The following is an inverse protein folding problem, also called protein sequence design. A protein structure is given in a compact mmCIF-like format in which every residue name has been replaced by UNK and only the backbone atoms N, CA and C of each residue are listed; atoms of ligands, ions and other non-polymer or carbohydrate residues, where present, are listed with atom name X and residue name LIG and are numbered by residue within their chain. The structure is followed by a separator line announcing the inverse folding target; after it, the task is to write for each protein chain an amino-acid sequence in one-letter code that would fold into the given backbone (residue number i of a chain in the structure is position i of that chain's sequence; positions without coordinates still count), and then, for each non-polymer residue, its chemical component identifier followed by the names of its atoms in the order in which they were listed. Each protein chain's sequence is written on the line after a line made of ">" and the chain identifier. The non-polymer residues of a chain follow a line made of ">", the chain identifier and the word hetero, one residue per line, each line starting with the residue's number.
data_IF_003890931629
#
_entry.id   IF_003890931629
#
_cell.length_a   1.000
_cell.length_b   1.000
_cell.length_c   1.000
_cell.angle_alpha   90.00
_cell.angle_beta   90.00
_cell.angle_gamma   90.00
#
_symmetry.space_group_name_H-M   'P 1'
#
loop_
_entity.id
_entity.type
_entity.pdbx_description
1 polymer ?
#
# COMPACT_ATOMS: atom_id res chain seq x y z
N UNK A 1 -14.03 -2.62 -22.44
CA UNK A 1 -12.45 -2.30 -21.61
C UNK A 1 -13.03 -0.77 -21.36
N UNK A 2 -12.81 -0.93 -19.88
CA UNK A 2 -12.61 0.63 -19.17
C UNK A 2 -12.10 1.86 -19.98
N UNK A 3 -12.63 2.67 -19.85
CA UNK A 3 -11.58 4.14 -20.93
C UNK A 3 -10.52 4.55 -19.57
N UNK A 4 -9.52 4.68 -19.96
CA UNK A 4 -7.99 5.15 -19.32
C UNK A 4 -8.17 6.48 -18.40
N UNK A 5 -8.46 6.12 -17.56
CA UNK A 5 -7.92 7.86 -16.73
C UNK A 5 -6.94 8.53 -17.25
N UNK A 6 -7.58 9.82 -17.41
CA UNK A 6 -6.33 10.55 -17.96
C UNK A 6 -6.52 12.23 -16.77
N UNK A 7 -5.22 11.88 -16.21
CA UNK A 7 -4.51 12.99 -14.83
C UNK A 7 -3.84 13.92 -15.83
N UNK A 8 -3.91 15.05 -15.20
CA UNK A 8 -2.93 16.17 -15.39
C UNK A 8 -2.72 16.61 -14.32
N UNK A 9 -1.56 16.11 -13.70
CA UNK A 9 -1.18 16.52 -12.51
C UNK A 9 -0.84 18.19 -11.66
N UNK A 10 -1.10 18.45 -13.36
CA UNK A 10 -0.83 20.18 -12.70
C UNK A 10 -1.68 21.21 -12.55
N UNK A 11 -3.12 20.08 -12.69
CA UNK A 11 -4.61 20.55 -11.63
C UNK A 11 -4.13 20.10 -10.48
N UNK A 12 -3.71 19.37 -10.60
CA UNK A 12 -3.46 19.22 -8.79
C UNK A 12 -2.83 19.58 -7.98
N UNK A 13 -2.24 21.08 -8.53
CA UNK A 13 -1.12 21.65 -7.99
C UNK A 13 -1.30 21.93 -6.36
N UNK A 14 -2.41 22.34 -5.94
CA UNK A 14 -3.05 22.91 -4.20
C UNK A 14 -2.56 21.30 -3.65
N UNK A 15 -2.83 20.28 -3.94
CA UNK A 15 -2.65 18.97 -3.07
C UNK A 15 -1.21 18.90 -3.00
N UNK A 16 -0.16 18.98 -3.67
CA UNK A 16 1.24 19.59 -3.63
C UNK A 16 1.88 20.61 -2.88
N UNK A 17 0.96 21.61 -2.52
CA UNK A 17 1.33 22.40 -1.66
C UNK A 17 0.89 21.93 -0.39
N UNK A 18 0.30 20.90 -0.19
CA UNK A 18 -0.10 19.95 1.31
C UNK A 18 1.10 19.30 1.71
N UNK A 19 1.73 18.77 0.78
CA UNK A 19 3.35 17.96 1.01
C UNK A 19 4.40 18.98 1.64
N UNK A 20 4.23 20.51 2.47
CA UNK A 20 4.61 20.86 2.57
C UNK A 20 4.19 21.23 4.27
N UNK A 21 3.11 20.67 4.51
CA UNK A 21 2.13 21.06 5.70
C UNK A 21 3.09 20.11 6.68
N UNK A 22 2.29 20.58 8.11
CA UNK A 22 2.60 19.56 8.96
C UNK A 22 1.47 18.46 9.42
N UNK A 23 0.66 18.09 9.11
CA UNK A 23 -0.23 17.11 9.15
C UNK A 23 -0.94 16.51 7.97
N UNK A 24 -1.51 15.52 7.98
CA UNK A 24 -2.00 14.89 6.71
C UNK A 24 -3.27 15.07 6.36
N UNK A 25 -3.50 15.32 5.24
CA UNK A 25 -4.75 15.41 4.45
C UNK A 25 -5.30 14.67 2.99
N UNK A 26 -6.42 14.20 3.65
CA UNK A 26 -7.28 13.30 2.76
C UNK A 26 -8.48 14.06 1.56
N UNK A 27 -9.12 13.78 0.63
CA UNK A 27 -10.05 13.59 0.31
C UNK A 27 -10.16 12.85 -1.16
N UNK A 28 -11.62 13.60 -2.02
CA UNK A 28 -11.67 13.10 -2.99
C UNK A 28 -11.65 13.51 -4.13
N UNK A 29 -11.37 13.05 -5.49
CA UNK A 29 -10.94 12.95 -6.49
C UNK A 29 -12.59 13.22 -7.48
N UNK A 30 -13.18 14.63 -8.44
CA UNK A 30 -14.41 14.26 -8.89
C UNK A 30 -13.50 14.26 -10.45
N UNK A 31 -14.19 13.22 -11.08
CA UNK A 31 -13.93 12.67 -12.22
C UNK A 31 -15.18 13.03 -13.26
N UNK A 32 -15.05 13.77 -14.18
CA UNK A 32 -15.70 13.29 -15.66
C UNK A 32 -15.09 13.12 -16.56
N UNK A 33 -15.66 12.13 -17.12
CA UNK A 33 -15.89 11.75 -19.05
C UNK A 33 -14.08 11.22 -18.96
N UNK A 34 -14.04 10.80 -17.57
CA UNK A 34 -12.16 9.98 -17.31
C UNK A 34 -11.27 10.80 -16.97
N UNK A 35 -11.31 12.34 -17.00
CA UNK A 35 -11.03 12.97 -16.33
C UNK A 35 -10.89 13.84 -14.86
N UNK A 36 -9.96 14.06 -14.21
CA UNK A 36 -10.00 14.52 -13.39
C UNK A 36 -10.85 16.27 -13.19
N UNK A 37 -11.52 17.05 -12.67
CA UNK A 37 -12.00 18.28 -13.33
C UNK A 37 -11.91 18.82 -11.79
N UNK A 38 -11.99 18.18 -10.45
CA UNK A 38 -11.82 18.82 -9.10
C UNK A 38 -11.53 17.90 -8.34
N UNK A 39 -11.00 18.72 -6.88
CA UNK A 39 -11.13 17.52 -5.82
C UNK A 39 -11.41 18.34 -4.50
N UNK A 40 -11.38 17.69 -3.54
CA UNK A 40 -12.07 17.94 -2.14
C UNK A 40 -11.12 17.68 -1.40
N UNK A 41 -10.69 18.62 -0.41
CA UNK A 41 -9.36 18.76 0.86
C UNK A 41 -10.43 18.58 2.38
N UNK A 42 -10.07 17.38 2.63
CA UNK A 42 -10.60 17.29 4.27
C UNK A 42 -9.23 17.07 5.32
N UNK A 43 -8.93 17.92 6.35
CA UNK A 43 -7.63 17.90 7.20
C UNK A 43 -7.76 17.16 7.90
N UNK A 44 -6.93 15.93 8.20
CA UNK A 44 -6.51 15.32 8.95
C UNK A 44 -5.81 15.34 10.24
N UNK A 45 -5.33 14.40 11.12
CA UNK A 45 -4.48 14.99 12.03
C UNK A 45 -3.22 14.69 12.15
N UNK A 46 -1.96 14.82 13.05
CA UNK A 46 -0.53 15.06 12.71
C UNK A 46 -0.01 13.28 12.06
N UNK A 47 -0.56 12.28 11.83
CA UNK A 47 -0.30 10.98 11.84
C UNK A 47 -1.38 10.14 11.35
N UNK A 48 -2.46 10.96 11.01
CA UNK A 48 -3.70 9.89 10.45
C UNK A 48 -4.56 10.80 9.67
N UNK A 49 -5.14 10.46 8.52
CA UNK A 49 -6.61 11.28 8.21
C UNK A 49 -7.34 10.57 7.59
N UNK A 50 -8.68 10.38 8.07
CA UNK A 50 -9.83 9.40 7.55
C UNK A 50 -10.04 9.71 5.91
N UNK A 51 -9.88 8.94 5.29
CA UNK A 51 -10.06 9.08 3.82
C UNK A 51 -11.06 9.10 3.18
N UNK A 52 -12.31 9.87 3.02
CA UNK A 52 -13.78 9.28 2.38
C UNK A 52 -13.77 8.37 1.46
N UNK A 53 -14.49 7.18 1.74
CA UNK A 53 -15.58 6.39 0.66
C UNK A 53 -15.63 7.07 -0.70
N UNK A 54 -15.33 7.17 -1.71
CA UNK A 54 -15.75 7.69 -3.31
C UNK A 54 -15.18 6.99 -4.01
N UNK A 55 -15.43 7.10 -4.98
CA UNK A 55 -14.83 6.43 -6.66
C UNK A 55 -13.36 6.66 -6.69
N UNK A 56 -13.06 8.00 -6.15
CA UNK A 56 -11.86 8.17 -6.28
C UNK A 56 -11.59 9.10 -4.91
N UNK A 57 -10.55 8.52 -4.37
CA UNK A 57 -9.82 9.62 -3.10
C UNK A 57 -8.26 9.50 -2.95
N UNK A 58 -8.04 10.26 -1.67
CA UNK A 58 -6.64 10.29 -1.79
C UNK A 58 -6.04 11.00 -0.63
N UNK A 59 -5.42 10.58 0.09
CA UNK A 59 -4.28 11.11 0.64
C UNK A 59 -3.08 11.72 0.80
N UNK A 60 -2.15 12.60 1.63
CA UNK A 60 -0.70 12.99 1.63
C UNK A 60 -0.56 12.09 2.18
N UNK A 61 1.32 11.84 2.13
CA UNK A 61 2.03 11.89 3.03
C UNK A 61 3.16 13.20 3.05
N UNK A 62 2.83 14.04 3.76
CA UNK A 62 3.95 15.52 3.71
C UNK A 62 4.94 15.19 4.46
N UNK A 63 5.77 16.19 4.25
CA UNK A 63 7.95 16.15 4.60
C UNK A 63 7.90 16.13 6.17
N UNK A 64 6.88 16.52 7.18
CA UNK A 64 6.92 16.57 8.32
C UNK A 64 7.19 14.91 8.89
N UNK A 65 5.96 13.98 8.33
CA UNK A 65 6.20 12.63 8.12
C UNK A 65 7.44 12.34 8.13
N UNK A 66 8.50 12.37 7.04
CA UNK A 66 9.97 12.29 6.57
C UNK A 66 10.29 12.10 7.71
N UNK A 67 10.31 13.44 8.41
CA UNK A 67 11.19 13.88 9.25
C UNK A 67 11.59 13.49 10.77
N UNK A 68 9.97 13.45 11.35
CA UNK A 68 9.53 12.48 12.21
C UNK A 68 10.02 11.22 12.77
N UNK A 69 9.44 10.74 11.26
CA UNK A 69 9.68 8.79 11.12
C UNK A 69 10.79 8.70 10.99
N UNK A 70 11.57 9.64 10.49
CA UNK A 70 12.81 9.35 10.20
C UNK A 70 13.26 8.28 8.98
N UNK A 71 12.67 8.37 8.36
CA UNK A 71 12.07 7.63 7.06
C UNK A 71 12.86 8.43 6.04
N UNK A 72 12.67 7.73 4.79
CA UNK A 72 13.59 7.77 3.49
C UNK A 72 12.85 7.75 2.26
N UNK A 73 11.64 7.00 2.58
CA UNK A 73 10.07 6.99 1.15
C UNK A 73 9.02 7.21 1.86
N UNK A 74 8.10 7.81 1.28
CA UNK A 74 6.63 7.60 1.99
C UNK A 74 5.61 6.98 1.37
N UNK A 75 6.28 5.67 0.82
CA UNK A 75 5.06 4.97 0.24
C UNK A 75 4.36 4.43 0.96
N UNK A 76 2.81 3.94 0.83
CA UNK A 76 1.74 3.37 1.84
C UNK A 76 1.81 2.70 3.14
N UNK A 77 1.53 2.50 3.53
CA UNK A 77 1.44 1.87 5.27
C UNK A 77 0.73 0.46 4.91
N UNK A 78 0.71 -0.26 5.58
CA UNK A 78 -0.19 -1.20 5.95
C UNK A 78 -1.82 -1.27 5.85
N UNK A 79 -1.82 -0.42 6.84
CA UNK A 79 -3.48 0.40 7.10
C UNK A 79 -4.02 0.97 5.81
N UNK A 80 -3.07 1.78 4.90
CA UNK A 80 -3.95 2.10 3.81
C UNK A 80 -3.64 1.07 2.70
N UNK A 81 -2.87 -0.25 2.88
CA UNK A 81 -3.08 -1.34 2.33
C UNK A 81 -4.64 -1.94 2.23
N UNK A 82 -4.78 -2.04 3.29
CA UNK A 82 -6.16 -2.58 3.91
C UNK A 82 -6.72 -1.68 3.84
N UNK A 83 -7.06 -0.34 3.67
CA UNK A 83 -8.38 0.36 3.14
C UNK A 83 -8.42 0.44 1.73
N UNK A 84 -7.26 0.23 0.96
CA UNK A 84 -7.79 -0.15 -0.29
C UNK A 84 -8.53 -1.04 -0.53
N UNK A 85 -8.81 -2.64 0.16
CA UNK A 85 -9.50 -3.34 -0.17
C UNK A 85 -10.50 -2.96 0.43
N UNK A 86 -11.04 -2.48 1.62
CA UNK A 86 -12.36 -1.34 2.17
C UNK A 86 -12.91 -0.82 0.78
N UNK A 87 -12.18 -0.02 0.90
CA UNK A 87 -12.15 0.98 -0.75
C UNK A 87 -12.75 0.26 -2.20
N UNK A 88 -11.93 -0.64 -2.42
CA UNK A 88 -12.33 -0.97 -3.71
C UNK A 88 -13.82 -2.35 -3.97
N UNK A 89 -13.51 -2.80 -2.59
CA UNK A 89 -15.18 -2.97 -2.03
C UNK A 89 -16.34 -2.62 -2.01
N UNK A 90 -16.08 -1.46 -1.31
CA UNK A 90 -17.41 -0.07 -1.43
C UNK A 90 -17.15 0.55 -2.77
N UNK A 91 -16.57 0.06 -3.59
CA UNK A 91 -17.02 0.78 -5.34
C UNK A 91 -15.82 1.83 -5.46
N UNK A 92 -14.95 1.97 -5.06
CA UNK A 92 -14.05 2.45 -5.09
C UNK A 92 -13.07 2.13 -6.67
N UNK A 93 -12.44 3.05 -7.49
CA UNK A 93 -11.92 2.81 -8.58
C UNK A 93 -10.03 3.14 -7.97
N UNK A 94 -9.98 3.74 -7.74
CA UNK A 94 -8.23 3.72 -6.91
C UNK A 94 -7.99 4.86 -6.26
N UNK A 95 -7.39 4.79 -5.28
CA UNK A 95 -6.21 5.38 -4.07
C UNK A 95 -5.54 6.12 -4.68
N UNK A 96 -5.28 7.34 -4.40
CA UNK A 96 -4.49 8.41 -4.62
C UNK A 96 -3.64 8.49 -3.01
N UNK A 97 -2.26 8.17 -3.69
CA UNK A 97 -1.02 8.70 -1.99
C UNK A 97 -0.08 9.57 -2.78
N UNK A 98 -0.34 10.88 -2.01
CA UNK A 98 0.65 11.87 -2.63
C UNK A 98 1.74 11.72 -1.71
N UNK A 99 2.75 11.58 -2.23
CA UNK A 99 4.57 11.83 -1.20
C UNK A 99 5.26 12.83 -1.93
N UNK A 100 6.46 12.79 -1.42
CA UNK A 100 7.67 13.68 -1.81
C UNK A 100 8.16 13.13 -3.01
N UNK A 101 8.39 12.04 -3.25
CA UNK A 101 9.23 10.92 -4.45
C UNK A 101 7.82 11.31 -5.87
N UNK A 102 7.09 11.03 -5.08
CA UNK A 102 5.88 11.01 -6.17
C UNK A 102 4.37 10.55 -5.98
N UNK A 103 3.68 10.14 -6.44
CA UNK A 103 2.23 9.61 -6.45
C UNK A 103 2.28 8.45 -6.61
N UNK A 104 1.53 7.41 -5.47
CA UNK A 104 1.22 6.03 -5.38
C UNK A 104 -0.12 5.64 -6.12
N UNK A 105 -0.83 5.00 -7.24
CA UNK A 105 -2.20 5.03 -7.33
C UNK A 105 -2.35 3.22 -6.91
N UNK A 106 -3.64 3.25 -6.22
CA UNK A 106 -3.73 1.84 -5.83
C UNK A 106 -5.40 1.29 -6.33
N UNK A 107 -5.57 0.32 -6.14
CA UNK A 107 -6.44 -0.71 -6.52
C UNK A 107 -6.25 -1.97 -6.32
N UNK A 108 -7.30 -2.73 -5.81
CA UNK A 108 -7.37 -4.11 -5.74
C UNK A 108 -7.81 -4.75 -7.37
N UNK A 109 -7.38 -5.75 -7.98
CA UNK A 109 -7.56 -6.27 -8.85
C UNK A 109 -8.82 -6.27 -9.49
N UNK A 110 -9.50 -6.46 -10.26
CA UNK A 110 -10.64 -7.28 -11.14
C UNK A 110 -11.41 -8.49 -10.91
N UNK A 111 -10.45 -9.39 -10.61
CA UNK A 111 -10.75 -10.63 -10.36
C UNK A 111 -10.55 -11.04 -8.22
N UNK A 112 -9.14 -10.04 -7.78
CA UNK A 112 -9.84 -10.07 -6.57
C UNK A 112 -10.99 -10.10 -5.93
N UNK A 113 -11.67 -8.63 -6.31
CA UNK A 113 -12.65 -8.05 -5.86
C UNK A 113 -13.49 -9.06 -6.00
N UNK A 114 -13.62 -9.49 -7.32
CA UNK A 114 -15.10 -10.28 -7.59
C UNK A 114 -15.21 -11.42 -6.75
N UNK A 115 -14.18 -11.76 -6.81
CA UNK A 115 -13.49 -13.29 -5.79
C UNK A 115 -14.23 -12.78 -3.98
N UNK A 116 -13.75 -11.86 -3.61
CA UNK A 116 -14.14 -11.32 -2.28
C UNK A 116 -15.34 -11.04 -2.05
N UNK A 117 -15.93 -10.68 -3.65
CA UNK A 117 -17.79 -10.44 -3.49
C UNK A 117 -18.28 -11.28 -3.95
N UNK A 118 -18.39 -12.33 -4.92
CA UNK A 118 -19.19 -13.35 -5.04
C UNK A 118 -19.36 -14.67 -4.40
N UNK A 119 -17.23 -14.80 -4.20
CA UNK A 119 -17.10 -16.46 -4.11
C UNK A 119 -17.15 -16.68 -2.43
N UNK A 120 -16.49 -15.86 -1.67
CA UNK A 120 -16.15 -15.50 -0.25
C UNK A 120 -17.41 -15.73 0.25
N UNK A 121 -18.72 -16.59 1.06
CA UNK A 121 -19.85 -16.96 1.78
C UNK A 121 -19.12 -15.92 2.90
N UNK A 122 -18.28 -16.41 3.77
CA UNK A 122 -18.15 -15.96 5.27
C UNK A 122 -17.38 -14.49 5.41
N UNK A 123 -17.95 -13.79 6.25
CA UNK A 123 -17.33 -12.17 6.74
C UNK A 123 -16.40 -12.75 7.51
N UNK A 124 -15.98 -13.37 8.31
CA UNK A 124 -14.75 -13.66 8.76
C UNK A 124 -13.70 -14.12 7.89
N UNK A 125 -13.77 -14.94 6.81
CA UNK A 125 -12.86 -15.07 5.83
C UNK A 125 -12.21 -14.38 5.33
N UNK A 126 -13.32 -12.97 4.78
CA UNK A 126 -12.77 -11.88 4.19
C UNK A 126 -11.80 -10.92 5.16
N UNK A 127 -12.27 -10.74 6.38
CA UNK A 127 -11.19 -10.50 7.78
C UNK A 127 -9.95 -10.81 7.70
N UNK A 128 -9.74 -12.47 7.59
CA UNK A 128 -8.34 -12.87 7.75
C UNK A 128 -7.97 -12.29 6.45
N UNK A 129 -8.23 -12.47 5.27
CA UNK A 129 -7.63 -12.22 4.07
C UNK A 129 -7.16 -10.68 4.44
N UNK A 130 -8.12 -10.02 4.75
CA UNK A 130 -7.58 -8.11 4.80
C UNK A 130 -6.46 -7.86 6.49
N UNK A 131 -6.74 -8.76 7.57
CA UNK A 131 -5.99 -9.00 8.91
C UNK A 131 -4.42 -8.90 8.08
N UNK A 132 -4.33 -10.29 7.52
CA UNK A 132 -3.04 -10.77 7.86
C UNK A 132 -2.32 -9.97 6.20
N UNK A 133 -3.25 -9.14 5.43
CA UNK A 133 -2.32 -8.52 4.25
C UNK A 133 -2.14 -7.42 4.83
N UNK A 134 -2.67 -7.15 6.00
CA UNK A 134 -2.36 -6.06 6.72
C UNK A 134 -0.69 -5.83 7.62
N UNK A 135 -0.89 -6.62 8.02
CA UNK A 135 0.28 -6.99 9.11
C UNK A 135 1.65 -6.87 7.90
N UNK A 136 1.25 -7.91 7.13
CA UNK A 136 2.41 -8.34 5.95
C UNK A 136 3.05 -6.97 5.63
N UNK A 137 2.06 -5.89 5.01
CA UNK A 137 2.30 -4.56 4.76
C UNK A 137 3.13 -3.63 5.76
N UNK A 138 1.93 -3.75 7.12
CA UNK A 138 3.14 -3.12 8.47
C UNK A 138 4.63 -3.50 8.19
N UNK A 139 5.20 -4.99 7.94
CA UNK A 139 6.18 -5.39 8.13
C UNK A 139 7.33 -4.53 7.11
N UNK A 140 6.53 -3.98 5.87
CA UNK A 140 7.66 -3.13 4.93
C UNK A 140 7.88 -1.83 5.84
N UNK A 141 7.10 -1.29 6.76
CA UNK A 141 7.58 0.27 7.56
C UNK A 141 8.50 0.40 7.52
N UNK A 142 9.55 -0.54 8.38
CA UNK A 142 11.02 -0.24 8.95
C UNK A 142 11.88 -0.33 7.47
N UNK A 143 11.35 -1.06 6.38
CA UNK A 143 12.09 -1.05 5.53
C UNK A 143 12.25 0.34 4.68
N UNK A 144 11.41 1.39 5.12
CA UNK A 144 11.69 2.54 4.19
C UNK A 144 12.33 3.48 5.60
N UNK A 145 12.83 3.36 6.38
CA UNK A 145 14.02 4.35 7.61
C UNK A 145 15.06 4.20 6.86
N UNK A 146 15.57 5.58 7.60
CA UNK A 146 17.02 5.63 6.95
C UNK A 146 18.16 4.96 7.84
N UNK A 147 17.33 4.46 8.60
CA UNK A 147 18.63 3.54 9.61
C UNK A 147 18.95 2.26 8.53
N UNK A 148 17.40 1.41 8.02
CA UNK A 148 17.49 0.48 7.37
C UNK A 148 18.26 1.03 5.95
N UNK A 149 17.60 1.74 5.32
CA UNK A 149 18.02 2.28 3.81
C UNK A 149 19.70 2.71 3.89
N UNK A 150 20.51 3.28 4.65
CA UNK A 150 21.74 2.96 5.00
C UNK A 150 22.40 1.79 4.49
N UNK A 151 22.39 0.85 5.05
CA UNK A 151 22.64 -0.49 5.30
C UNK A 151 22.21 -1.37 3.79
N UNK A 152 20.75 -1.14 3.56
CA UNK A 152 20.18 -1.98 2.54
C UNK A 152 19.46 -1.37 2.04
N UNK A 153 20.08 -0.61 0.83
CA UNK A 153 18.83 0.08 -0.56
C UNK A 153 17.95 -0.34 -0.85
N UNK A 154 16.79 -0.05 -0.54
CA UNK A 154 15.80 -0.40 -0.90
C UNK A 154 14.64 1.06 -1.84
N UNK A 155 13.85 1.09 -2.40
CA UNK A 155 13.57 2.07 -3.44
C UNK A 155 11.72 1.80 -3.48
N UNK A 156 11.03 2.83 -3.62
CA UNK A 156 9.70 2.66 -4.19
C UNK A 156 9.63 1.71 -5.03
N UNK A 157 10.26 1.55 -6.28
CA UNK A 157 10.06 0.43 -7.24
C UNK A 157 10.23 -1.00 -5.99
N UNK A 158 11.30 -1.45 -5.59
CA UNK A 158 11.01 -2.27 -5.19
C UNK A 158 10.07 -2.36 -4.02
N UNK A 159 9.19 -1.75 -3.30
CA UNK A 159 8.23 -2.04 -3.04
C UNK A 159 7.07 -1.70 -3.53
N UNK A 160 6.61 -1.20 -4.37
CA UNK A 160 5.67 -1.46 -5.85
C UNK A 160 5.97 -2.89 -6.55
N UNK A 161 7.19 -3.17 -6.94
CA UNK A 161 7.03 -4.78 -7.11
C UNK A 161 6.91 -5.76 -6.63
N UNK A 162 6.97 -5.37 -5.16
CA UNK A 162 6.45 -6.68 -4.12
C UNK A 162 4.92 -6.27 -3.79
N UNK A 163 3.89 -5.19 -3.82
CA UNK A 163 2.77 -4.77 -3.92
C UNK A 163 2.19 -5.32 -5.26
N UNK A 164 2.78 -5.49 -6.52
CA UNK A 164 1.90 -5.96 -7.34
C UNK A 164 2.44 -7.55 -7.73
N UNK A 165 3.45 -8.13 -7.37
CA UNK A 165 3.58 -9.40 -7.24
C UNK A 165 2.82 -10.55 -6.04
N UNK A 166 2.66 -10.41 -5.03
CA UNK A 166 2.37 -10.53 -3.84
C UNK A 166 0.84 -11.51 -4.57
N UNK A 167 0.86 -12.46 -3.66
CA UNK A 167 -0.51 -13.58 -3.93
C UNK A 167 -0.41 -14.23 -2.70
N UNK A 168 -1.58 -14.83 -2.12
CA UNK A 168 -1.52 -15.38 -1.01
C UNK A 168 -0.79 -16.61 -0.95
N UNK A 169 -1.01 -17.57 -1.90
CA UNK A 169 -0.21 -18.71 -2.22
C UNK A 169 1.19 -18.54 -1.80
N UNK A 170 2.09 -17.29 -2.09
CA UNK A 170 3.50 -17.06 -1.99
C UNK A 170 3.68 -17.02 -0.28
N UNK A 171 2.92 -16.99 0.47
CA UNK A 171 2.96 -16.68 1.98
C UNK A 171 3.33 -18.29 2.93
N UNK A 172 2.98 -19.06 2.03
CA UNK A 172 2.78 -20.49 2.18
C UNK A 172 3.96 -21.45 1.45
N UNK A 173 4.65 -20.88 0.23
CA UNK A 173 5.56 -20.93 -0.28
C UNK A 173 6.77 -21.22 0.31
N UNK A 174 7.27 -22.76 0.13
CA UNK A 174 8.58 -23.14 0.55
C UNK A 174 9.87 -22.73 -0.14
N UNK A 175 10.87 -22.26 0.56
CA UNK A 175 11.74 -21.16 0.46
C UNK A 175 12.25 -22.11 -0.99
N UNK A 176 12.53 -21.32 -2.19
CA UNK A 176 13.11 -21.71 -3.43
C UNK A 176 14.48 -20.63 -2.72
N UNK A 177 16.14 -21.44 -2.61
CA UNK A 177 17.12 -20.68 -2.20
C UNK A 177 17.32 -19.62 -2.94
N UNK A 178 16.95 -19.27 -4.45
CA UNK A 178 17.15 -18.73 -5.44
C UNK A 178 16.35 -17.32 -5.80
N UNK A 179 15.36 -17.55 -6.01
CA UNK A 179 14.50 -16.44 -6.55
C UNK A 179 12.89 -16.73 -5.82
N UNK A 180 13.14 -15.00 -4.85
CA UNK A 180 11.94 -14.49 -4.15
C UNK A 180 11.15 -14.27 -5.59
N UNK A 181 9.47 -14.34 -5.86
CA UNK A 181 9.13 -13.78 -7.10
C UNK A 181 9.15 -12.70 -6.80
N UNK A 182 8.77 -11.60 -5.96
CA UNK A 182 8.98 -10.05 -5.59
C UNK A 182 10.31 -9.18 -5.56
N UNK A 183 10.76 -9.94 -5.40
CA UNK A 183 12.56 -9.19 -5.56
C UNK A 183 13.38 -9.02 -4.35
N UNK A 184 13.45 -7.71 -3.96
CA UNK A 184 14.26 -7.36 -2.84
C UNK A 184 13.94 -7.22 -1.63
N UNK A 185 12.55 -7.07 -1.84
CA UNK A 185 11.43 -7.31 -0.76
C UNK A 185 10.93 -8.51 -0.94
N UNK A 186 11.19 -9.33 0.03
CA UNK A 186 10.65 -11.07 -0.19
C UNK A 186 8.88 -10.97 0.24
N UNK A 187 8.17 -12.03 -0.28
CA UNK A 187 6.85 -12.29 -0.60
C UNK A 187 6.62 -13.45 0.09
N UNK A 188 7.58 -14.50 -0.05
CA UNK A 188 7.17 -15.66 0.63
C UNK A 188 7.79 -15.60 2.53
N UNK A 189 8.44 -14.38 2.73
CA UNK A 189 9.25 -14.24 4.38
C UNK A 189 9.07 -12.85 4.59
N UNK A 190 9.27 -12.59 5.63
CA UNK A 190 8.74 -11.03 6.04
C UNK A 190 10.28 -10.75 6.69
N UNK A 191 10.73 -9.61 5.92
CA UNK A 191 12.20 -9.27 6.12
C UNK A 191 12.09 -8.43 7.80
N UNK A 192 12.99 -8.89 8.53
CA UNK A 192 12.51 -8.73 9.84
C UNK A 192 13.90 -7.67 10.40
N UNK A 193 14.30 -6.69 11.34
CA UNK A 193 15.25 -5.92 11.61
C UNK A 193 14.78 -5.82 13.59
N UNK A 194 15.82 -6.81 14.08
CA UNK A 194 15.53 -6.46 15.62
C UNK A 194 17.06 -5.89 15.87
N UNK A 195 17.74 -5.73 16.43
CA UNK A 195 18.59 -4.88 16.75
C UNK A 195 20.34 -5.34 15.66
N UNK A 196 21.23 -5.66 16.54
CA UNK A 196 22.38 -5.50 15.80
C UNK A 196 22.63 -6.75 14.62
N UNK A 197 21.36 -7.51 14.49
CA UNK A 197 22.35 -8.20 13.46
C UNK A 197 21.57 -8.46 11.93
N UNK A 198 22.39 -8.93 11.45
CA UNK A 198 21.76 -8.92 9.64
C UNK A 198 20.71 -8.96 9.49
N UNK A 199 20.25 -8.59 8.24
CA UNK A 199 18.76 -8.82 7.36
C UNK A 199 18.07 -10.19 7.89
N UNK A 200 17.00 -10.61 9.11
CA UNK A 200 16.73 -11.77 8.83
C UNK A 200 15.31 -11.87 8.00
N UNK A 201 15.17 -13.07 7.80
CA UNK A 201 13.78 -13.43 6.82
C UNK A 201 13.11 -14.88 7.59
N UNK A 202 11.44 -14.09 8.39
CA UNK A 202 11.42 -15.13 8.82
C UNK A 202 10.00 -15.20 8.29
N UNK A 203 9.42 -16.98 8.48
CA UNK A 203 8.21 -17.07 7.99
C UNK A 203 6.99 -16.24 8.25
N UNK A 204 5.96 -16.36 7.91
CA UNK A 204 4.72 -15.00 8.00
C UNK A 204 3.84 -15.94 9.31
N UNK A 205 4.56 -16.78 9.68
CA UNK A 205 3.93 -17.37 11.08
C UNK A 205 4.70 -16.57 12.38
N UNK A 206 5.95 -17.30 12.47
CA UNK A 206 6.29 -16.53 13.47
C UNK A 206 6.56 -14.77 13.34
N UNK A 207 6.44 -14.40 12.27
CA UNK A 207 5.95 -12.91 12.65
C UNK A 207 4.85 -12.21 13.09
N UNK A 208 3.85 -13.06 12.56
CA UNK A 208 2.87 -13.00 13.24
C UNK A 208 2.59 -13.03 14.60
N UNK A 209 3.10 -14.06 15.37
CA UNK A 209 3.28 -14.34 16.82
C UNK A 209 3.99 -13.34 17.49
N UNK A 210 5.45 -13.02 16.74
CA UNK A 210 5.93 -12.21 16.83
C UNK A 210 5.61 -10.56 17.33
N UNK A 211 4.94 -10.42 16.07
CA UNK A 211 4.14 -9.10 16.25
C UNK A 211 2.44 -8.40 16.71
N UNK A 212 2.00 -9.71 16.43
CA UNK A 212 0.40 -9.66 17.58
C UNK A 212 0.47 -10.74 18.68
N UNK A 213 1.47 -11.75 19.00
CA UNK A 213 1.04 -12.35 19.91
C UNK A 213 0.31 -13.81 19.52
N UNK A 214 -0.24 -14.40 20.23
CA UNK A 214 -0.98 -15.69 19.82
C UNK A 214 -2.03 -15.39 18.96
N UNK A 215 -2.46 -14.29 19.27
CA UNK A 215 -4.08 -14.19 18.83
C UNK A 215 -4.10 -12.35 17.88
N UNK A 216 -4.77 -12.56 16.44
CA UNK A 216 -4.78 -11.49 15.93
C UNK A 216 -6.21 -11.21 15.59
N UNK A 217 -6.63 -9.57 16.18
CA UNK A 217 -7.67 -8.91 15.66
C UNK A 217 -8.49 -9.16 14.29
N UNK A 218 -9.77 -9.88 13.99
CA UNK A 218 -9.98 -10.03 12.91
C UNK A 218 -11.48 -9.51 12.80
N UNK A 219 -11.86 -8.69 12.10
CA UNK A 219 -12.92 -7.87 11.26
C UNK A 219 -13.91 -8.76 10.53
N UNK A 220 -15.45 -8.78 10.95
CA UNK A 220 -16.81 -9.60 10.09
C UNK A 220 -16.74 -8.26 9.24
N UNK A 221 -16.39 -9.19 7.93
CA UNK A 221 -16.43 -7.54 6.64
C UNK A 221 -17.27 -8.27 5.77
N UNK A 222 -18.59 -7.43 5.52
CA UNK A 222 -19.68 -7.28 4.51
C UNK A 222 -18.86 -7.30 2.84
N UNK A 223 -19.89 -7.80 2.21
CA UNK A 223 -19.65 -7.68 0.61
C UNK A 223 -19.06 -6.46 -0.27
N UNK A 224 -19.52 -5.16 0.65
CA UNK A 224 -19.36 -3.96 0.47
C UNK A 224 -18.37 -3.58 1.29
N UNK A 225 -17.66 -3.88 1.89
CA UNK A 225 -16.53 -3.48 2.80
C UNK A 225 -17.33 -2.88 4.09
N UNK A 226 -18.07 -2.96 4.68
CA UNK A 226 -18.42 -2.27 5.97
C UNK A 226 -18.47 -3.55 6.86
N UNK A 227 -18.17 -3.33 8.59
CA UNK A 227 -17.66 -3.83 9.19
C UNK A 227 -18.86 -4.12 10.49
N UNK A 228 -19.06 -5.23 10.43
CA UNK A 228 -19.81 -5.71 11.32
C UNK A 228 -19.67 -6.23 13.06
N UNK A 229 -18.20 -6.19 13.51
CA UNK A 229 -18.10 -6.84 14.19
C UNK A 229 -16.54 -7.02 14.17
N UNK A 230 -15.88 -7.49 15.48
CA UNK A 230 -14.64 -7.71 15.78
C UNK A 230 -14.69 -9.17 16.47
N UNK A 231 -13.49 -9.81 16.68
CA UNK A 231 -13.12 -11.04 17.25
C UNK A 231 -11.59 -10.94 17.25
N UNK A 232 -10.80 -11.60 18.36
CA UNK A 232 -9.74 -12.06 18.64
C UNK A 232 -9.74 -13.73 18.01
N UNK A 233 -9.09 -14.33 17.30
CA UNK A 233 -8.44 -15.08 16.55
C UNK A 233 -6.59 -15.81 16.79
N UNK A 234 -7.19 -17.34 16.90
CA UNK A 234 -5.70 -17.63 17.32
C UNK A 234 -4.75 -17.66 16.05
N UNK A 235 -3.39 -17.08 15.49
CA UNK A 235 -2.73 -17.22 14.38
C UNK A 235 -2.67 -18.01 13.90
N UNK A 236 -2.23 -19.43 14.38
CA UNK A 236 -2.71 -20.92 13.61
C UNK A 236 -3.76 -21.48 13.41
N UNK A 237 -5.11 -20.99 13.91
CA UNK A 237 -6.20 -20.91 12.89
C UNK A 237 -6.51 -20.16 12.00
N UNK A 238 -5.86 -19.07 12.01
CA UNK A 238 -6.12 -18.05 11.25
C UNK A 238 -5.24 -17.86 9.41
N UNK A 239 -3.89 -18.53 10.12
CA UNK A 239 -3.03 -18.41 8.61
C UNK A 239 -3.33 -19.83 8.56
N UNK A 240 -3.90 -21.59 9.01
CA UNK A 240 -4.42 -22.62 7.99
C UNK A 240 -5.28 -22.14 7.33
N UNK A 241 -6.82 -21.73 7.69
CA UNK A 241 -7.40 -21.03 7.06
C UNK A 241 -7.05 -20.00 6.07
N UNK A 242 -6.38 -19.20 6.11
CA UNK A 242 -5.82 -18.40 5.09
C UNK A 242 -5.23 -19.19 3.46
N UNK A 243 -4.33 -19.88 4.14
CA UNK A 243 -4.01 -21.28 3.52
C UNK A 243 -4.84 -21.51 2.33
N UNK A 244 -6.18 -22.34 3.04
CA UNK A 244 -7.53 -23.00 2.24
C UNK A 244 -7.94 -21.67 1.38
N UNK A 245 -7.99 -20.64 1.33
CA UNK A 245 -8.28 -19.30 0.81
C UNK A 245 -7.75 -18.76 -0.08
N UNK A 246 -6.42 -18.92 -0.24
CA UNK A 246 -5.47 -18.82 -0.38
C UNK A 246 -5.31 -19.82 -2.36
N UNK A 247 -5.70 -20.95 -1.74
CA UNK A 247 -5.65 -22.00 -2.99
C UNK A 247 -7.08 -22.09 -3.58
N UNK A 248 -8.15 -21.23 -2.43
CA UNK A 248 -9.53 -20.97 -3.16
C UNK A 248 -9.47 -19.55 -4.65
N UNK A 249 -8.85 -18.83 -3.88
CA UNK A 249 -8.41 -17.65 -5.15
C UNK A 249 -7.79 -18.48 -6.11
N UNK A 250 -6.67 -19.13 -5.64
CA UNK A 250 -5.83 -19.50 -7.41
C UNK A 250 -6.69 -20.28 -8.36
N UNK A 251 -7.76 -20.99 -7.55
CA UNK A 251 -8.48 -21.68 -8.24
C UNK A 251 -9.44 -20.84 -9.52
N UNK A 252 -9.98 -19.58 -8.60
CA UNK A 252 -11.08 -19.21 -8.92
C UNK A 252 -10.61 -17.65 -9.84
N UNK A 253 -9.29 -17.36 -9.71
CA UNK A 253 -8.22 -16.80 -9.99
C UNK A 253 -6.73 -16.87 -10.31
N UNK A 254 -6.43 -17.70 -11.76
CA UNK A 254 -4.95 -18.47 -11.59
C UNK A 254 -4.00 -17.06 -11.50
N UNK A 255 -2.67 -17.38 -11.22
CA UNK A 255 -2.08 -15.84 -11.44
C UNK A 255 -2.37 -14.85 -10.67
N UNK A 256 -3.50 -14.88 -10.15
CA UNK A 256 -4.38 -13.42 -10.02
C UNK A 256 -3.01 -12.35 -8.54
N UNK A 257 -3.18 -11.34 -8.68
CA UNK A 257 -2.36 -10.34 -8.33
C UNK A 257 -3.31 -9.72 -7.04
N UNK A 258 -3.31 -9.43 -6.55
CA UNK A 258 -3.97 -8.97 -5.17
C UNK A 258 -4.22 -7.15 -5.72
N UNK A 259 -3.15 -6.71 -5.93
CA UNK A 259 -3.01 -4.98 -6.15
C UNK A 259 -2.99 -4.96 -6.99
N UNK A 260 -3.44 -3.62 -7.72
CA UNK A 260 -2.76 -3.11 -9.09
C UNK A 260 -1.86 -1.94 -8.39
N UNK A 261 -0.84 -1.61 -8.44
CA UNK A 261 0.20 -0.57 -7.93
C UNK A 261 0.54 0.31 -9.00
N UNK A 262 0.32 1.43 -9.55
CA UNK A 262 0.99 2.96 -10.32
C UNK A 262 1.73 3.76 -9.41
N UNK A 263 2.69 4.15 -10.25
CA UNK A 263 3.69 5.11 -9.70
C UNK A 263 3.80 6.17 -10.44
N UNK A 264 3.79 7.47 -10.12
CA UNK A 264 4.42 8.53 -10.95
C UNK A 264 4.94 9.51 -10.09
N UNK A 265 6.22 9.63 -10.41
CA UNK A 265 7.41 10.60 -9.78
C UNK A 265 7.13 12.26 -10.26
N UNK A 266 7.42 12.60 -8.88
CA UNK A 266 7.45 14.46 -9.11
C UNK A 266 8.55 14.81 -9.66
N UNK A 267 8.43 16.37 -10.43
CA UNK A 267 9.44 16.60 -11.51
C UNK A 267 10.50 17.07 -10.43
N UNK A 268 11.62 16.76 -10.97
CA UNK A 268 12.80 17.73 -10.48
C UNK A 268 13.66 17.25 -9.20
N UNK A 269 13.04 16.35 -8.49
CA UNK A 269 13.24 15.46 -7.31
C UNK A 269 13.61 14.16 -7.38
N UNK A 270 13.06 13.27 -8.52
CA UNK A 270 13.50 11.88 -8.70
C UNK A 270 14.70 11.35 -9.41
N UNK A 271 15.91 11.29 -10.04
CA UNK A 271 16.35 11.43 -10.48
C UNK A 271 17.77 11.90 -9.66
N UNK A 272 18.21 12.74 -8.94
CA UNK A 272 18.62 13.29 -7.79
C UNK A 272 18.29 12.01 -6.28
N UNK A 273 16.98 12.23 -6.07
CA UNK A 273 16.51 11.61 -4.58
C UNK A 273 17.14 10.19 -4.35
N UNK A 274 16.66 9.85 -5.59
CA UNK A 274 17.28 7.94 -6.04
C UNK A 274 18.50 7.77 -6.33
N UNK A 275 18.92 8.72 -6.26
CA UNK A 275 20.94 8.91 -6.08
C UNK A 275 21.21 8.88 -4.72
N UNK A 276 20.87 9.66 -4.26
CA UNK A 276 21.68 10.07 -2.80
C UNK A 276 21.30 8.60 -1.89
N UNK A 277 22.03 8.87 -0.84
CA UNK A 277 22.16 7.65 0.33
C UNK A 277 20.89 8.15 1.64
N UNK A 278 20.26 7.34 2.03
CA UNK A 278 19.69 7.57 2.83
C UNK A 278 19.92 8.54 3.60
N UNK A 279 20.81 8.99 4.45
CA UNK A 279 21.04 9.83 5.36
C UNK A 279 21.50 11.64 4.58
N UNK A 280 22.25 11.48 2.84
CA UNK A 280 21.73 12.74 2.32
C UNK A 280 20.35 13.30 1.73
N UNK A 281 19.69 12.17 1.28
CA UNK A 281 18.36 12.33 1.25
C UNK A 281 17.07 12.65 2.18
N UNK A 282 17.30 12.78 3.39
CA UNK A 282 16.99 13.03 4.52
C UNK A 282 17.10 14.75 4.95
N UNK A 283 19.03 15.06 5.07
CA UNK A 283 19.41 15.99 4.46
C UNK A 283 18.62 17.05 3.69
N UNK A 284 18.31 16.72 2.05
CA UNK A 284 17.87 17.24 1.00
C UNK A 284 16.51 17.40 1.28
N UNK A 285 15.46 16.12 2.07
CA UNK A 285 14.27 16.66 2.40
C UNK A 285 13.84 17.91 3.19
N UNK A 286 15.02 18.37 4.23
CA UNK A 286 14.59 19.50 4.90
C UNK A 286 15.12 20.93 4.25
N UNK A 287 15.34 20.43 2.85
CA UNK A 287 15.60 22.15 2.09
C UNK A 287 14.81 21.73 0.95
N UNK A 288 13.38 21.47 0.91
CA UNK A 288 12.27 21.36 -0.20
C UNK A 288 11.79 22.51 -0.11
N UNK A 289 11.97 23.46 -0.54
CA UNK A 289 10.79 24.66 -0.46
C UNK A 289 9.73 24.21 -1.50
N UNK A 290 10.06 23.34 -2.56
CA UNK A 290 8.72 23.34 -3.43
C UNK A 290 8.58 21.98 -3.85
N UNK A 291 7.42 20.67 -3.95
CA UNK A 291 7.23 19.59 -4.54
C UNK A 291 6.61 20.28 -5.89
N UNK A 292 7.19 19.55 -6.80
CA UNK A 292 6.33 19.58 -8.34
C UNK A 292 5.69 18.77 -8.54
N UNK A 293 4.45 18.96 -8.92
CA UNK A 293 3.67 17.71 -9.88
C UNK A 293 4.57 16.84 -10.82
N UNK A 294 4.53 16.10 -11.42
CA UNK A 294 4.43 15.30 -12.38
C UNK A 294 4.08 16.22 -13.60
N UNK A 295 5.23 15.66 -14.48
CA UNK A 295 4.53 16.65 -15.94
C UNK A 295 3.95 16.02 -16.97
N UNK A 296 3.33 16.92 -17.57
CA UNK A 296 2.10 16.27 -18.65
C UNK A 296 1.08 15.60 -18.20
N UNK A 297 0.29 15.26 -19.28
CA UNK A 297 -0.83 14.05 -18.95
C UNK A 297 -0.30 12.93 -19.27
N UNK A 298 -1.16 12.45 -17.97
CA UNK A 298 -0.93 10.71 -17.99
C UNK A 298 -2.14 9.91 -17.90
N UNK A 299 -2.43 8.69 -18.57
CA UNK A 299 -3.33 8.15 -19.06
C UNK A 299 -2.88 6.79 -17.66
N UNK A 300 -3.73 6.96 -16.96
CA UNK A 300 -4.48 5.09 -16.05
C UNK A 300 -5.01 4.75 -16.79
N UNK A 301 -4.24 2.96 -16.85
CA UNK A 301 -5.20 2.04 -17.44
C UNK A 301 -5.29 1.08 -16.40
N UNK A 302 -6.87 1.02 -15.50
CA UNK A 302 -6.59 0.45 -14.60
C UNK A 302 -7.47 -0.83 -14.32
N UNK A 303 -7.57 -1.33 -15.93
CA UNK A 303 -7.55 -3.18 -16.11
C UNK A 303 -9.56 -2.66 -16.01
N UNK A 304 -10.17 -3.49 -17.08
CA UNK A 304 -11.49 -3.62 -17.23
C UNK A 304 -12.11 -3.97 -15.77
N UNK A 305 -13.21 -3.01 -15.09
CA UNK A 305 -13.79 -4.37 -13.97
C UNK A 305 -15.16 -5.09 -14.96
#
# INVERSE_FOLDING_TARGET
>A
MSKPLTVEFGKLRKIYDLLEKDHECAGTLVVKNNEIKGYTISRGDVDSVHTPLAPWNWHSHPLFLYTRENVSWGWPSGEDLREVIFFGLGGNNAHFVFALEGVYILQITPCFKKWMTEEIRNQWDRGIIIAILEMIFKSTHNLRTNSYNAKYPITPQDWINMVRRIRLKFLFATPNKNKDPCGKITCSRITTHEGTREKELIPVQDYAEQYEGNTILVYKVGKKGSINGSKKMQISAVLKRLEELADDLHRACPNSRIYNVQFRFNNGLPPRLTKLKAMERSKQYKTIKQVKPPSGVVKFNFGGV
#
